data_IF_657796937732
#
_entry.id   IF_657796937732
#
_cell.length_a   1.000
_cell.length_b   1.000
_cell.length_c   1.000
_cell.angle_alpha   90.00
_cell.angle_beta   90.00
_cell.angle_gamma   90.00
#
_symmetry.space_group_name_H-M   'P 1'
#
loop_
_entity.id
_entity.type
_entity.pdbx_description
1 polymer ?
#
# COMPACT_ATOMS: atom_id res chain seq x y z
N UNK A 1 2.16 -16.21 -3.47
CA UNK A 1 0.86 -15.54 -3.21
C UNK A 1 0.93 -14.32 -3.42
N UNK A 2 -0.12 -13.47 -4.25
CA UNK A 2 -0.50 -11.89 -4.18
C UNK A 2 -1.25 -11.26 -3.51
N UNK A 3 -1.53 -10.42 -2.77
CA UNK A 3 -2.36 -9.88 -1.71
C UNK A 3 -2.03 -8.11 -2.20
N UNK A 4 -3.58 -7.96 -2.59
CA UNK A 4 -3.50 -6.54 -2.61
C UNK A 4 -4.30 -6.02 -1.16
N UNK A 5 -3.29 -4.81 -0.85
CA UNK A 5 -4.12 -4.01 0.47
C UNK A 5 -4.47 -2.83 -0.30
N UNK A 6 -5.70 -2.55 0.37
CA UNK A 6 -6.24 -1.37 0.26
C UNK A 6 -6.36 -0.47 1.75
N UNK A 7 -5.02 0.40 1.72
CA UNK A 7 -4.94 1.58 3.05
C UNK A 7 -6.49 2.15 2.86
N UNK A 8 -6.85 3.09 2.17
CA UNK A 8 -7.95 3.52 2.26
C UNK A 8 -8.54 3.59 0.62
N UNK A 9 -9.83 3.61 0.65
CA UNK A 9 -10.94 3.90 -0.70
C UNK A 9 -11.22 5.76 -0.97
N UNK A 10 -10.05 6.32 -0.19
CA UNK A 10 -10.59 7.86 -0.27
C UNK A 10 -9.45 8.10 -1.36
N UNK A 11 -10.04 9.10 -2.36
CA UNK A 11 -8.78 9.70 -3.37
C UNK A 11 -9.66 11.23 -3.66
N UNK A 12 -8.53 11.69 -3.75
CA UNK A 12 -8.25 13.41 -3.84
C UNK A 12 -8.94 13.95 -5.40
N UNK A 13 -8.33 12.82 -6.36
CA UNK A 13 -8.70 12.53 -7.55
C UNK A 13 -10.38 11.92 -7.62
N UNK A 14 -11.05 13.06 -9.13
CA UNK A 14 -11.82 12.83 -9.66
C UNK A 14 -12.72 12.21 -11.08
N UNK A 15 -11.32 10.80 -11.32
CA UNK A 15 -10.94 10.62 -12.55
C UNK A 15 -12.88 10.40 -12.90
N UNK A 16 -13.39 10.43 -14.28
CA UNK A 16 -14.67 10.24 -14.70
C UNK A 16 -14.88 8.97 -14.91
N UNK A 17 -14.06 7.96 -14.98
CA UNK A 17 -13.90 6.69 -15.35
C UNK A 17 -13.49 5.59 -14.12
N UNK A 18 -13.22 6.67 -12.79
CA UNK A 18 -12.87 5.55 -11.58
C UNK A 18 -14.44 5.12 -11.63
N UNK A 19 -14.47 3.94 -10.79
CA UNK A 19 -15.51 2.96 -10.54
C UNK A 19 -15.30 2.91 -8.83
N UNK A 20 -14.27 2.95 -8.39
CA UNK A 20 -13.66 2.26 -7.14
C UNK A 20 -13.58 3.86 -6.10
N UNK A 21 -13.13 4.77 -6.37
CA UNK A 21 -13.20 5.64 -5.34
C UNK A 21 -13.70 6.21 -4.67
N UNK A 22 -13.65 6.77 -3.48
CA UNK A 22 -14.54 7.49 -2.44
C UNK A 22 -14.57 9.16 -1.91
N UNK A 23 -14.86 9.98 -2.28
CA UNK A 23 -14.82 11.06 -2.05
C UNK A 23 -14.15 11.20 -0.31
N UNK A 24 -14.60 10.55 0.60
CA UNK A 24 -14.61 10.42 1.92
C UNK A 24 -14.32 9.04 2.65
N UNK A 25 -13.04 8.96 3.20
CA UNK A 25 -13.20 7.14 3.39
C UNK A 25 -12.15 6.94 4.65
N UNK A 26 -12.17 6.51 5.49
CA UNK A 26 -11.26 6.12 6.36
C UNK A 26 -9.99 5.51 6.08
N UNK A 27 -8.65 5.96 6.58
CA UNK A 27 -7.47 5.07 6.39
C UNK A 27 -7.53 3.96 7.31
N UNK A 28 -7.02 2.90 6.63
CA UNK A 28 -6.92 1.51 7.52
C UNK A 28 -5.98 1.95 8.75
N UNK A 29 -6.15 1.50 9.98
CA UNK A 29 -5.53 1.41 11.19
C UNK A 29 -4.25 0.98 11.03
N UNK A 30 -3.14 1.05 12.05
CA UNK A 30 -2.10 -0.08 12.47
C UNK A 30 -2.40 -1.16 12.79
N UNK A 31 -3.39 -0.97 13.71
CA UNK A 31 -3.97 -2.00 14.38
C UNK A 31 -4.54 -3.11 13.20
N UNK A 32 -5.25 -2.79 12.25
CA UNK A 32 -5.63 -3.62 11.53
C UNK A 32 -4.94 -4.06 10.35
N UNK A 33 -3.32 -3.18 10.14
CA UNK A 33 -2.74 -3.81 9.33
C UNK A 33 -2.08 -4.89 10.40
N UNK A 34 -2.07 -4.44 11.70
CA UNK A 34 -1.01 -5.69 12.46
C UNK A 34 -2.09 -7.10 12.47
N UNK A 35 -3.21 -6.88 12.17
CA UNK A 35 -3.88 -8.16 12.45
C UNK A 35 -4.15 -8.72 10.86
N UNK A 36 -4.07 -7.81 10.22
CA UNK A 36 -3.56 -8.00 8.69
C UNK A 36 -2.31 -9.66 8.65
N UNK A 37 -1.39 -9.03 9.19
CA UNK A 37 -0.20 -9.42 9.20
C UNK A 37 -0.46 -11.12 9.96
N UNK A 38 -0.81 -10.74 11.26
CA UNK A 38 -0.96 -12.07 12.00
C UNK A 38 -1.68 -13.49 10.69
N UNK A 39 -2.87 -12.46 10.21
CA UNK A 39 -3.29 -13.57 9.59
C UNK A 39 -2.68 -13.88 8.68
N UNK A 40 -2.20 -13.09 7.54
CA UNK A 40 -1.22 -13.68 6.69
C UNK A 40 0.04 -14.68 6.39
N UNK A 41 0.38 -14.63 8.06
CA UNK A 41 1.91 -15.90 8.49
C UNK A 41 1.40 -16.98 8.78
N UNK A 42 0.39 -16.80 8.72
CA UNK A 42 -0.22 -18.79 8.67
C UNK A 42 -0.99 -18.92 7.53
N UNK A 43 -1.57 -18.38 6.90
CA UNK A 43 -2.67 -18.25 5.80
C UNK A 43 -2.43 -19.27 4.64
N UNK A 44 -0.34 -18.83 3.91
CA UNK A 44 0.00 -20.23 3.22
C UNK A 44 1.60 -19.69 3.31
N UNK A 45 2.22 -21.11 3.14
CA UNK A 45 3.41 -21.12 3.31
C UNK A 45 4.16 -20.92 1.93
N UNK A 46 4.01 -19.88 1.15
CA UNK A 46 4.85 -19.39 0.19
C UNK A 46 4.87 -18.69 -0.07
N UNK A 47 5.93 -17.60 -1.22
CA UNK A 47 6.53 -16.61 -1.29
C UNK A 47 4.87 -15.38 -1.82
N UNK A 48 5.06 -14.01 -0.95
CA UNK A 48 4.47 -13.19 -0.53
C UNK A 48 4.69 -12.11 -1.46
N UNK A 49 3.86 -11.63 -2.55
CA UNK A 49 3.88 -10.10 -3.22
C UNK A 49 2.25 -9.35 -2.37
N UNK A 50 2.78 -8.05 -2.04
CA UNK A 50 1.94 -7.18 -1.09
C UNK A 50 1.89 -5.74 -2.74
N UNK A 51 0.52 -5.60 -3.08
CA UNK A 51 0.59 -4.63 -3.53
C UNK A 51 -0.29 -3.54 -2.81
N UNK A 52 0.06 -2.07 -2.49
CA UNK A 52 -0.70 -1.36 -2.14
C UNK A 52 -1.69 -0.38 -3.60
N UNK A 53 -2.77 -0.33 -3.25
CA UNK A 53 -3.58 0.09 -3.83
C UNK A 53 -5.20 1.18 -2.87
N UNK A 54 -5.71 1.02 -3.70
CA UNK A 54 -7.04 1.71 -3.07
C UNK A 54 -7.69 2.56 -4.04
N UNK A 55 -8.38 3.94 -3.61
CA UNK A 55 -8.67 5.24 -3.87
C UNK A 55 -7.06 5.80 -4.48
N UNK A 56 -6.45 6.56 -3.41
CA UNK A 56 -5.55 6.62 -3.58
C UNK A 56 -4.02 6.38 -2.24
N UNK A 57 -3.29 5.05 -2.33
CA UNK A 57 -2.95 4.60 -1.16
C UNK A 57 -1.97 5.58 -0.60
N UNK A 58 -1.58 6.84 -1.21
CA UNK A 58 -0.38 7.84 -0.60
C UNK A 58 -1.28 9.11 0.77
N UNK A 59 -2.57 8.75 0.61
CA UNK A 59 -3.46 9.28 1.72
C UNK A 59 -2.91 8.87 2.79
N UNK A 60 -2.38 7.25 3.31
CA UNK A 60 -2.33 6.57 3.95
C UNK A 60 -0.98 7.41 5.06
N UNK A 61 -0.34 8.05 4.43
CA UNK A 61 0.94 8.70 4.61
C UNK A 61 1.90 7.92 5.49
N UNK A 62 3.24 8.41 5.48
CA UNK A 62 4.49 8.43 5.82
C UNK A 62 4.39 7.46 7.58
N UNK A 63 3.61 7.74 8.15
CA UNK A 63 3.56 6.94 9.70
C UNK A 63 3.22 5.38 9.49
N UNK A 64 1.87 5.45 8.61
CA UNK A 64 1.42 3.73 8.38
C UNK A 64 1.90 3.11 6.92
N UNK A 65 2.99 3.40 6.15
CA UNK A 65 3.94 2.79 5.51
C UNK A 65 4.85 2.47 6.46
N UNK A 66 5.44 3.37 7.05
CA UNK A 66 6.85 3.05 8.04
C UNK A 66 6.60 1.68 8.80
N UNK A 67 4.94 1.78 9.57
CA UNK A 67 4.83 1.27 10.27
C UNK A 67 4.84 -0.52 9.61
N UNK A 68 4.03 -0.16 8.69
CA UNK A 68 3.71 -1.68 7.62
C UNK A 68 4.88 -2.36 7.06
N UNK A 69 5.19 -1.47 6.45
CA UNK A 69 6.77 -2.23 6.11
C UNK A 69 7.59 -3.21 7.09
N UNK A 70 7.91 -2.15 8.03
CA UNK A 70 8.64 -2.63 9.16
C UNK A 70 8.17 -4.17 9.62
N UNK A 71 6.93 -3.84 9.89
CA UNK A 71 5.89 -5.55 10.58
C UNK A 71 6.04 -6.28 9.47
N UNK A 72 5.88 -5.60 7.76
CA UNK A 72 5.58 -7.55 7.07
C UNK A 72 6.75 -7.41 6.98
N UNK A 73 8.15 -6.51 6.62
CA UNK A 73 9.29 -7.35 6.66
C UNK A 73 9.62 -8.35 7.62
N UNK A 74 9.83 -7.78 8.93
CA UNK A 74 9.80 -8.25 9.95
C UNK A 74 9.44 -9.65 10.13
N UNK A 75 7.92 -10.04 10.59
CA UNK A 75 7.23 -10.81 10.51
C UNK A 75 6.74 -12.28 9.70
N UNK A 76 6.50 -11.32 8.05
CA UNK A 76 6.07 -12.14 7.31
C UNK A 76 8.10 -12.15 6.20
N UNK A 77 9.18 -11.60 7.41
CA UNK A 77 10.72 -12.69 6.56
C UNK A 77 10.60 -13.97 6.08
N UNK A 78 10.14 -14.83 6.38
CA UNK A 78 9.91 -16.36 6.05
C UNK A 78 8.77 -16.19 4.74
N UNK A 79 8.47 -15.37 4.26
CA UNK A 79 7.24 -15.79 2.89
C UNK A 79 7.72 -14.90 1.88
N UNK A 80 9.73 -14.34 2.27
CA UNK A 80 10.11 -12.98 0.89
C UNK A 80 9.29 -12.21 0.81
N UNK A 81 8.77 -11.13 1.23
CA UNK A 81 8.22 -10.10 1.03
C UNK A 81 8.63 -9.26 -0.09
N UNK A 82 7.81 -9.19 -1.26
CA UNK A 82 7.98 -8.64 -2.40
C UNK A 82 6.63 -7.49 -2.34
N UNK A 83 6.75 -5.90 -2.38
CA UNK A 83 6.24 -5.02 -2.65
C UNK A 83 5.91 -4.21 -4.22
N UNK A 84 5.14 -3.83 -3.85
CA UNK A 84 4.74 -2.41 -5.14
C UNK A 84 3.31 -1.92 -4.76
N UNK A 85 3.32 -0.81 -5.06
CA UNK A 85 2.24 0.67 -4.86
C UNK A 85 1.94 0.84 -6.45
N UNK A 86 0.34 1.36 -6.74
CA UNK A 86 0.01 2.02 -7.68
C UNK A 86 -0.93 3.15 -7.20
N UNK A 87 -0.54 4.31 -7.76
CA UNK A 87 -0.73 5.56 -7.06
C UNK A 87 -0.84 6.88 -8.25
N UNK A 88 -1.84 7.33 -7.79
CA UNK A 88 -1.92 9.02 -8.69
C UNK A 88 -0.66 9.56 -8.68
N UNK A 89 0.17 9.60 -7.39
CA UNK A 89 1.54 10.41 -7.10
C UNK A 89 1.37 11.90 -6.54
N UNK A 90 0.11 12.16 -6.19
CA UNK A 90 -0.08 13.27 -5.73
C UNK A 90 0.41 13.75 -4.50
N UNK A 91 0.45 13.24 -3.69
CA UNK A 91 0.79 12.96 -2.09
C UNK A 91 2.04 12.25 -1.99
N UNK A 92 2.83 12.46 -3.23
CA UNK A 92 4.66 11.70 -2.67
C UNK A 92 5.40 12.84 -2.37
N UNK A 93 5.77 12.33 -1.57
CA UNK A 93 6.72 13.19 -0.71
C UNK A 93 8.04 12.75 -0.31
N UNK A 94 9.09 13.22 -0.53
CA UNK A 94 10.22 13.31 -0.38
C UNK A 94 10.84 11.47 0.87
N UNK A 95 9.69 11.93 1.95
CA UNK A 95 10.04 10.92 3.28
C UNK A 95 9.75 9.45 2.17
N UNK A 96 8.37 9.53 1.52
CA UNK A 96 7.11 8.54 1.32
C UNK A 96 8.75 8.15 0.14
N UNK A 97 8.89 8.93 -0.61
CA UNK A 97 9.96 8.79 -1.82
C UNK A 97 11.31 7.57 -1.06
N UNK A 98 12.13 8.69 0.10
CA UNK A 98 12.96 7.57 0.36
C UNK A 98 12.47 6.34 1.03
N UNK A 99 11.84 5.95 1.80
CA UNK A 99 10.97 4.93 2.56
C UNK A 99 10.74 3.76 1.33
N UNK A 100 9.83 4.27 0.38
CA UNK A 100 9.88 3.58 -0.47
C UNK A 100 11.18 2.68 -1.14
N UNK A 101 11.90 3.57 -1.62
CA UNK A 101 13.42 3.44 -2.26
C UNK A 101 14.11 2.43 -1.20
N UNK A 102 14.23 2.23 0.44
CA UNK A 102 14.92 1.51 1.28
C UNK A 102 14.01 0.52 0.98
N UNK A 103 13.38 0.11 0.91
CA UNK A 103 12.11 -1.48 0.44
C UNK A 103 12.21 -1.91 -0.79
N UNK A 104 12.82 -0.95 -1.75
CA UNK A 104 12.68 -1.46 -3.27
C UNK A 104 11.80 -1.50 -4.18
N UNK A 105 10.90 -0.43 -3.78
CA UNK A 105 9.21 -1.06 -4.06
C UNK A 105 9.07 0.16 -5.12
N UNK A 106 8.40 -0.76 -6.19
CA UNK A 106 8.18 -0.30 -7.59
C UNK A 106 7.20 0.54 -7.71
N UNK A 107 6.76 1.93 -8.24
CA UNK A 107 5.32 2.39 -8.04
C UNK A 107 5.00 2.42 -9.63
N UNK A 108 3.66 2.06 -9.58
CA UNK A 108 2.60 2.14 -10.60
C UNK A 108 2.40 3.53 -10.50
N UNK A 109 2.25 3.91 -11.77
CA UNK A 109 1.75 5.55 -11.74
C UNK A 109 0.51 5.60 -13.04
N UNK A 110 -0.75 5.85 -12.79
CA UNK A 110 -1.60 6.20 -13.55
C UNK A 110 -1.39 8.09 -14.41
N UNK A 111 -1.12 7.95 -15.72
CA UNK A 111 -1.22 8.60 -16.65
C UNK A 111 -1.74 8.46 -17.80
N UNK A 112 -2.96 8.88 -18.32
CA UNK A 112 -3.92 8.96 -19.19
C UNK A 112 -3.40 9.59 -20.60
N UNK A 113 -2.24 10.23 -20.65
CA UNK A 113 -1.60 11.05 -22.03
C UNK A 113 -0.92 12.23 -21.38
N UNK A 114 0.22 12.53 -22.48
CA UNK A 114 1.18 13.44 -22.54
C UNK A 114 0.65 14.68 -22.09
#
# INVERSE_FOLDING_TARGET
MHVMIIPTMGCPANCTYCWSSETTSLVMTQETMDDTIEWLKDFRQEPITITFHGGEPLLAGYSYYQHALKEISTKLSHLYPAYAIQTNLWKMDDKLAQLFKQYDIPIGSSLDGP
#
